data_IF_783613411183
#
_entry.id   IF_783613411183
#
_cell.length_a   1.000
_cell.length_b   1.000
_cell.length_c   1.000
_cell.angle_alpha   90.00
_cell.angle_beta   90.00
_cell.angle_gamma   90.00
#
_symmetry.space_group_name_H-M   'P 1'
#
loop_
_entity.id
_entity.type
_entity.pdbx_description
1 polymer ?
#
# COMPACT_ATOMS: atom_id res chain seq x y z
N UNK A 1 22.79 -32.85 1.23
CA UNK A 1 23.50 -31.52 1.40
C UNK A 1 23.87 -30.74 0.23
N UNK A 2 24.76 -31.22 -0.75
CA UNK A 2 25.01 -30.38 -1.76
C UNK A 2 23.44 -29.02 -2.47
N UNK A 3 22.60 -29.94 -2.78
CA UNK A 3 21.41 -29.34 -3.05
C UNK A 3 21.14 -27.86 -2.20
N UNK A 4 21.44 -27.82 -1.11
CA UNK A 4 21.13 -26.88 -0.27
C UNK A 4 22.19 -25.83 -0.29
N UNK A 5 23.70 -25.83 -0.22
CA UNK A 5 24.55 -25.43 -0.96
C UNK A 5 24.63 -24.67 -1.89
N UNK A 6 23.91 -24.71 -3.15
CA UNK A 6 23.78 -24.62 -4.39
C UNK A 6 22.56 -23.45 -4.60
N UNK A 7 21.60 -23.86 -3.49
CA UNK A 7 20.10 -23.14 -3.28
C UNK A 7 20.14 -21.86 -2.31
N UNK A 8 21.49 -21.90 -1.50
CA UNK A 8 22.25 -21.16 -0.90
C UNK A 8 22.73 -19.71 -2.21
N UNK A 9 23.47 -20.86 -2.30
CA UNK A 9 24.53 -19.66 -3.74
C UNK A 9 23.73 -19.09 -4.34
N UNK A 10 22.89 -19.51 -5.04
CA UNK A 10 21.83 -18.76 -6.16
C UNK A 10 20.62 -17.79 -5.19
N UNK A 11 20.24 -17.91 -4.04
CA UNK A 11 20.06 -17.02 -3.03
C UNK A 11 20.77 -15.67 -2.83
N UNK A 12 21.87 -16.38 -2.26
CA UNK A 12 23.00 -15.31 -2.23
C UNK A 12 23.55 -14.43 -3.02
N UNK A 13 23.62 -14.81 -4.26
CA UNK A 13 23.82 -14.13 -5.67
C UNK A 13 22.58 -13.21 -6.20
N UNK A 14 21.11 -13.52 -6.22
CA UNK A 14 20.55 -13.09 -6.67
C UNK A 14 19.17 -12.01 -5.67
N UNK A 15 19.46 -12.86 -4.47
CA UNK A 15 18.55 -12.58 -3.23
C UNK A 15 19.17 -11.04 -2.32
N UNK A 16 20.73 -11.05 -2.44
CA UNK A 16 21.40 -10.11 -1.53
C UNK A 16 21.29 -8.78 -2.42
N UNK A 17 21.01 -7.88 -2.23
CA UNK A 17 20.66 -6.75 -2.69
C UNK A 17 22.61 -5.50 -2.29
N UNK A 18 23.08 -5.43 -3.62
CA UNK A 18 24.38 -5.03 -3.26
C UNK A 18 24.36 -4.20 -2.13
N UNK A 19 25.66 -4.60 -1.22
CA UNK A 19 25.90 -4.27 0.04
C UNK A 19 26.12 -2.58 0.35
N UNK A 20 26.26 -1.71 -0.96
CA UNK A 20 26.20 -0.47 -0.93
C UNK A 20 24.64 0.28 -1.14
N UNK A 21 23.85 -0.41 -0.86
CA UNK A 21 22.14 -0.09 -1.09
C UNK A 21 21.27 -0.56 0.82
N UNK A 22 21.62 -1.35 1.16
CA UNK A 22 20.79 -1.54 2.10
C UNK A 22 21.49 -1.19 3.12
N UNK A 23 21.33 -0.40 3.97
CA UNK A 23 21.26 0.18 5.68
C UNK A 23 20.40 -0.72 6.02
N UNK A 24 21.03 -2.13 6.38
CA UNK A 24 20.41 -3.09 7.23
C UNK A 24 21.08 -2.61 9.05
N UNK A 25 20.52 -1.16 8.98
CA UNK A 25 21.08 -0.58 10.04
C UNK A 25 19.84 -0.86 11.74
N UNK A 26 20.44 -1.87 12.30
CA UNK A 26 19.80 -1.78 13.78
C UNK A 26 18.79 -0.41 14.20
N UNK A 27 19.64 0.42 13.89
CA UNK A 27 19.07 1.83 14.10
C UNK A 27 18.31 2.30 13.56
N UNK A 28 18.08 1.46 11.98
CA UNK A 28 17.11 2.20 11.30
C UNK A 28 15.61 1.45 11.48
N UNK A 29 15.63 -0.05 11.94
CA UNK A 29 14.71 -0.52 12.77
C UNK A 29 14.25 -0.43 14.11
N UNK A 30 15.25 0.22 15.01
CA UNK A 30 14.76 1.14 16.36
C UNK A 30 13.97 2.16 15.82
N UNK A 31 14.38 3.18 15.33
CA UNK A 31 13.27 5.00 14.53
C UNK A 31 12.20 3.81 13.89
N UNK A 32 12.35 2.98 12.83
CA UNK A 32 10.85 2.19 12.38
C UNK A 32 10.20 2.04 13.77
N UNK A 33 10.48 1.44 14.36
CA UNK A 33 9.84 0.75 15.69
C UNK A 33 9.09 1.72 16.58
N UNK A 34 10.23 2.61 17.11
CA UNK A 34 9.68 3.87 17.68
C UNK A 34 8.62 4.83 17.25
N UNK A 35 8.87 4.98 15.67
CA UNK A 35 7.80 5.70 14.88
C UNK A 35 6.78 4.82 14.88
N UNK A 36 6.76 3.49 15.21
CA UNK A 36 5.59 2.81 14.38
C UNK A 36 4.43 2.97 16.06
N UNK A 37 5.25 2.72 16.94
CA UNK A 37 4.45 2.72 18.37
C UNK A 37 4.09 3.96 18.95
N UNK A 38 4.76 4.94 18.45
CA UNK A 38 4.54 6.46 18.87
C UNK A 38 3.31 7.03 18.27
N UNK A 39 3.20 6.39 16.64
CA UNK A 39 1.87 6.80 15.88
C UNK A 39 0.56 5.56 16.00
N UNK A 40 0.85 4.40 17.24
CA UNK A 40 0.00 3.68 17.79
C UNK A 40 -0.39 4.55 18.89
N UNK A 41 0.46 4.90 19.83
CA UNK A 41 0.26 5.49 21.21
C UNK A 41 -0.53 6.94 21.34
N UNK A 42 -0.23 7.81 19.66
CA UNK A 42 -1.07 8.97 19.62
C UNK A 42 -2.44 8.57 19.13
N UNK A 43 -2.68 7.46 18.36
CA UNK A 43 -4.30 7.04 17.67
C UNK A 43 -4.75 6.52 18.61
N UNK A 44 -4.06 5.81 19.77
CA UNK A 44 -4.68 5.38 21.45
C UNK A 44 -5.06 6.46 21.98
N UNK A 45 -4.36 7.78 21.95
CA UNK A 45 -4.53 8.62 23.05
C UNK A 45 -5.73 9.46 22.69
N UNK A 46 -6.21 9.48 20.95
CA UNK A 46 -6.81 10.00 20.78
C UNK A 46 -8.35 9.83 20.84
N UNK A 47 -8.18 8.48 20.48
CA UNK A 47 -9.46 7.38 20.41
C UNK A 47 -10.17 7.11 21.29
N UNK A 48 -9.25 6.49 22.69
CA UNK A 48 -9.73 5.94 23.96
C UNK A 48 -11.05 7.35 25.13
N UNK A 49 -10.27 8.60 24.81
CA UNK A 49 -11.50 9.44 25.38
C UNK A 49 -13.45 9.46 24.91
N UNK A 50 -12.54 9.45 23.29
CA UNK A 50 -13.78 9.63 22.20
C UNK A 50 -14.72 8.50 22.71
N UNK A 51 -14.24 7.21 23.28
CA UNK A 51 -15.01 5.83 23.35
C UNK A 51 -15.59 5.94 24.59
N UNK A 52 -14.62 6.47 25.54
CA UNK A 52 -15.26 6.57 26.92
C UNK A 52 -16.43 8.19 27.01
N UNK A 53 -16.37 8.82 26.07
CA UNK A 53 -17.08 9.84 25.93
C UNK A 53 -18.36 9.50 25.20
N UNK A 54 -19.00 8.58 24.63
CA UNK A 54 -19.66 7.91 23.91
C UNK A 54 -20.35 6.77 24.35
N UNK A 55 -19.82 5.74 25.71
CA UNK A 55 -19.82 4.70 25.86
C UNK A 55 -20.39 3.41 25.30
N UNK A 56 -19.27 3.73 24.08
CA UNK A 56 -19.40 2.50 23.26
C UNK A 56 -18.77 1.21 23.89
N UNK A 57 -19.09 -0.10 23.65
CA UNK A 57 -18.92 -1.04 24.26
C UNK A 57 -17.77 -1.27 23.65
N UNK A 58 -16.30 -1.94 24.13
CA UNK A 58 -15.47 -2.60 23.57
C UNK A 58 -15.30 -2.82 21.97
N UNK A 59 -15.94 -3.86 22.13
CA UNK A 59 -16.15 -4.56 20.61
C UNK A 59 -16.50 -4.03 19.71
N UNK A 60 -17.60 -3.05 19.95
CA UNK A 60 -17.58 -2.49 18.59
C UNK A 60 -16.83 -1.44 18.60
N UNK A 61 -15.95 -0.98 19.78
CA UNK A 61 -14.96 0.10 18.92
C UNK A 61 -13.70 -0.65 18.18
N UNK A 62 -13.23 -1.47 19.22
CA UNK A 62 -12.32 -2.58 18.56
C UNK A 62 -12.85 -2.81 16.80
N UNK A 63 -14.03 -3.43 16.98
CA UNK A 63 -14.94 -3.63 14.88
C UNK A 63 -14.18 -2.32 14.11
N UNK A 64 -15.24 -0.99 14.77
CA UNK A 64 -14.94 -0.47 13.98
C UNK A 64 -13.27 0.52 13.61
N UNK A 65 -12.75 0.29 14.81
CA UNK A 65 -10.94 0.99 14.61
C UNK A 65 -10.31 -0.20 13.25
N UNK A 66 -10.57 -1.50 13.82
CA UNK A 66 -9.92 -2.24 12.36
C UNK A 66 -10.75 -2.25 11.28
N UNK A 67 -11.79 -2.07 11.28
CA UNK A 67 -12.38 -1.54 9.72
C UNK A 67 -11.90 -0.35 9.42
N UNK A 68 -12.01 0.63 10.57
CA UNK A 68 -11.16 1.94 9.36
C UNK A 68 -9.47 1.45 9.07
N UNK A 69 -8.91 0.62 10.37
CA UNK A 69 -7.52 0.68 9.97
C UNK A 69 -7.23 0.13 8.70
N UNK A 70 -8.04 -1.28 8.14
CA UNK A 70 -7.73 -1.97 7.12
C UNK A 70 -8.19 -0.98 5.93
N UNK A 71 -9.23 -0.41 5.91
CA UNK A 71 -9.90 0.37 4.44
C UNK A 71 -8.65 1.69 4.27
N UNK A 72 -7.99 2.31 5.61
CA UNK A 72 -6.86 3.14 5.42
C UNK A 72 -5.84 2.47 4.29
N UNK A 73 -5.34 1.14 4.79
CA UNK A 73 -4.47 0.22 4.57
C UNK A 73 -4.25 0.17 3.03
N UNK A 74 -5.48 -0.17 2.63
CA UNK A 74 -5.94 -0.91 1.35
C UNK A 74 -5.82 0.82 0.21
N UNK A 75 -6.27 1.85 0.84
CA UNK A 75 -6.48 3.33 0.29
C UNK A 75 -4.90 3.11 -0.15
N UNK A 76 -4.42 3.04 1.17
CA UNK A 76 -2.87 3.71 0.91
C UNK A 76 -2.15 3.71 0.04
N UNK A 77 -1.84 2.30 -0.94
CA UNK A 77 -1.05 1.94 -2.07
C UNK A 77 -1.83 3.02 -3.24
N UNK A 78 -2.98 3.40 -3.46
CA UNK A 78 -3.77 3.71 -4.74
C UNK A 78 -3.55 5.14 -4.40
N UNK A 79 -3.66 5.78 -3.24
CA UNK A 79 -3.24 7.69 -2.59
C UNK A 79 -1.93 7.45 -3.18
N UNK A 80 -0.61 6.68 -2.76
CA UNK A 80 0.64 6.80 -3.75
C UNK A 80 0.32 6.82 -4.70
N UNK A 81 -0.58 5.63 -5.66
CA UNK A 81 -0.41 5.58 -6.97
C UNK A 81 -0.54 7.38 -7.54
N UNK A 82 -1.46 7.80 -7.31
CA UNK A 82 -1.15 9.36 -8.19
C UNK A 82 -0.56 10.36 -7.43
N UNK A 83 -0.44 10.02 -5.98
CA UNK A 83 -0.01 11.10 -5.49
C UNK A 83 1.89 11.17 -5.79
N UNK A 84 2.66 9.90 -5.81
CA UNK A 84 3.88 9.63 -6.08
C UNK A 84 4.54 10.38 -7.43
N UNK A 85 3.94 10.34 -8.82
CA UNK A 85 3.91 10.47 -9.86
C UNK A 85 4.00 12.52 -9.76
N UNK A 86 3.17 13.13 -8.72
CA UNK A 86 3.15 13.97 -9.01
C UNK A 86 3.99 14.82 -7.60
N UNK A 87 4.09 13.96 -6.49
CA UNK A 87 5.76 14.37 -5.76
C UNK A 87 6.77 14.21 -6.17
N UNK A 88 7.24 13.05 -7.40
CA UNK A 88 8.25 12.68 -7.93
C UNK A 88 8.65 13.84 -9.23
N UNK A 89 7.18 14.39 -9.80
CA UNK A 89 7.43 15.37 -10.74
C UNK A 89 7.90 16.55 -10.25
N UNK A 90 7.10 16.90 -9.52
CA UNK A 90 7.46 18.35 -8.11
C UNK A 90 8.50 18.64 -8.09
N UNK A 91 9.32 17.12 -7.18
CA UNK A 91 10.49 17.24 -7.01
C UNK A 91 11.57 17.55 -8.39
N UNK A 92 11.03 16.52 -9.33
CA UNK A 92 12.23 16.69 -10.64
C UNK A 92 12.27 18.22 -10.80
N UNK A 93 11.12 18.93 -11.04
CA UNK A 93 11.29 20.16 -11.92
C UNK A 93 10.92 21.39 -10.73
N UNK A 94 11.05 21.55 -9.08
CA UNK A 94 11.48 22.56 -8.83
C UNK A 94 12.61 22.37 -8.01
N UNK A 95 13.35 21.14 -7.79
CA UNK A 95 14.26 21.06 -6.62
C UNK A 95 15.62 20.40 -7.13
N UNK A 96 15.86 19.96 -8.83
CA UNK A 96 16.44 19.13 -9.49
C UNK A 96 17.11 20.27 -10.60
N UNK A 97 18.39 20.63 -10.78
CA UNK A 97 18.62 22.15 -11.77
C UNK A 97 19.09 20.99 -13.09
N UNK A 98 18.69 21.24 -13.74
CA UNK A 98 18.24 21.51 -15.26
C UNK A 98 19.41 20.58 -16.22
N UNK A 99 20.92 20.18 -15.22
CA UNK A 99 21.56 19.14 -16.03
C UNK A 99 21.71 18.22 -15.50
N UNK A 100 21.08 17.66 -13.90
CA UNK A 100 20.81 16.38 -13.04
C UNK A 100 20.15 15.84 -13.37
N UNK A 101 19.00 16.44 -14.10
CA UNK A 101 17.26 16.15 -14.54
C UNK A 101 17.14 15.09 -15.36
N UNK A 102 17.99 14.59 -16.34
CA UNK A 102 18.20 13.43 -16.94
C UNK A 102 18.69 12.24 -16.62
N UNK A 103 19.49 12.30 -15.07
CA UNK A 103 20.09 10.91 -14.61
C UNK A 103 19.01 10.93 -12.95
N UNK A 104 18.28 11.67 -12.71
CA UNK A 104 16.74 11.58 -11.91
C UNK A 104 15.51 10.70 -12.39
N UNK A 105 15.46 11.16 -13.82
CA UNK A 105 14.59 10.50 -14.88
C UNK A 105 14.84 9.33 -15.11
N UNK A 106 16.21 9.38 -15.35
CA UNK A 106 16.71 7.83 -15.90
C UNK A 106 16.28 6.44 -14.85
N UNK A 107 16.54 6.80 -13.72
CA UNK A 107 16.18 6.27 -12.20
C UNK A 107 14.87 5.93 -11.70
N UNK A 108 13.48 6.88 -12.86
CA UNK A 108 12.06 6.02 -12.59
C UNK A 108 11.93 4.67 -13.11
N UNK A 109 12.92 4.39 -13.92
CA UNK A 109 12.69 3.15 -14.47
C UNK A 109 11.91 1.79 -13.89
N UNK A 110 12.85 1.77 -12.57
CA UNK A 110 12.64 0.74 -11.65
C UNK A 110 11.48 0.83 -10.78
N UNK A 111 11.05 2.11 -10.34
CA UNK A 111 9.10 2.68 -9.79
C UNK A 111 8.60 2.45 -10.54
N UNK A 112 8.71 2.85 -12.02
CA UNK A 112 7.28 2.85 -12.74
C UNK A 112 7.19 1.25 -13.02
N UNK A 113 8.34 0.78 -13.61
CA UNK A 113 7.71 -0.66 -13.53
C UNK A 113 6.88 -1.28 -12.51
N UNK A 114 7.15 -0.78 -11.18
CA UNK A 114 7.05 -1.31 -9.36
C UNK A 114 5.46 -1.14 -10.04
N UNK A 115 5.28 -0.02 -10.12
CA UNK A 115 3.76 0.95 -10.36
C UNK A 115 2.56 -0.19 -11.70
N UNK A 116 3.51 -0.07 -13.06
CA UNK A 116 3.16 -0.76 -13.61
C UNK A 116 2.70 -2.33 -13.71
N UNK A 117 3.37 -2.92 -12.53
CA UNK A 117 3.15 -4.05 -12.12
C UNK A 117 2.11 -4.80 -10.88
N UNK A 118 1.88 -3.40 -10.00
CA UNK A 118 1.01 -2.98 -9.50
C UNK A 118 -0.26 -2.96 -9.85
N UNK A 119 -0.38 -2.36 -10.53
CA UNK A 119 -1.82 -1.47 -11.34
C UNK A 119 -2.22 -2.88 -12.38
N UNK A 120 -1.39 -3.62 -12.90
CA UNK A 120 -1.71 -4.76 -14.20
C UNK A 120 -2.00 -5.59 -12.91
N UNK A 121 -1.78 -6.12 -11.86
CA UNK A 121 -2.44 -7.28 -11.55
C UNK A 121 -3.52 -6.55 -10.56
N UNK A 122 -3.66 -5.72 -10.38
CA UNK A 122 -5.08 -5.30 -9.91
C UNK A 122 -5.97 -5.37 -10.88
N UNK A 123 -5.33 -5.14 -12.15
CA UNK A 123 -6.77 -4.64 -13.06
C UNK A 123 -7.01 -6.65 -13.13
N UNK A 124 -6.18 -6.79 -13.53
CA UNK A 124 -6.05 -8.44 -13.58
C UNK A 124 -6.72 -8.89 -12.35
N UNK A 125 -6.74 -8.48 -11.05
CA UNK A 125 -7.89 -9.41 -10.15
C UNK A 125 -9.41 -8.54 -10.50
N UNK A 126 -9.17 -7.81 -10.79
CA UNK A 126 -10.60 -7.20 -11.12
C UNK A 126 -11.07 -7.74 -12.46
N UNK A 127 -10.55 -8.02 -13.52
CA UNK A 127 -11.26 -8.87 -14.65
C UNK A 127 -11.26 -10.15 -14.55
N UNK A 128 -10.69 -11.01 -13.79
CA UNK A 128 -10.63 -12.33 -13.41
C UNK A 128 -11.76 -12.77 -12.38
N UNK A 129 -12.17 -11.56 -11.29
CA UNK A 129 -13.06 -11.75 -10.62
C UNK A 129 -14.57 -11.06 -11.45
N UNK A 130 -14.82 -10.28 -12.18
CA UNK A 130 -16.06 -9.41 -12.31
C UNK A 130 -16.02 -9.87 -13.81
N UNK A 131 -15.05 -10.29 -14.90
CA UNK A 131 -14.97 -10.43 -16.39
C UNK A 131 -16.17 -11.49 -16.59
N UNK A 132 -15.63 -12.70 -15.84
CA UNK A 132 -16.56 -13.87 -16.04
C UNK A 132 -17.87 -13.37 -16.07
N UNK A 133 -18.44 -12.83 -15.06
CA UNK A 133 -20.22 -12.47 -14.56
C UNK A 133 -20.45 -11.95 -15.53
N UNK A 134 -19.67 -10.76 -15.98
CA UNK A 134 -20.47 -9.86 -17.25
C UNK A 134 -20.15 -10.73 -19.07
N UNK A 135 -19.18 -11.21 -19.27
CA UNK A 135 -19.48 -12.15 -19.92
C UNK A 135 -20.31 -13.15 -20.32
N UNK A 136 -20.79 -14.10 -18.62
CA UNK A 136 -22.36 -14.67 -19.02
C UNK A 136 -23.50 -13.92 -18.97
N UNK A 137 -23.13 -12.74 -18.15
CA UNK A 137 -24.53 -11.70 -18.50
C UNK A 137 -24.76 -11.56 -20.42
N UNK A 138 -23.79 -11.02 -20.51
CA UNK A 138 -23.77 -10.88 -22.28
C UNK A 138 -24.18 -12.20 -23.16
N UNK A 139 -24.04 -13.22 -22.82
CA UNK A 139 -23.69 -14.13 -23.84
C UNK A 139 -24.32 -15.73 -23.18
N UNK A 140 -24.35 -16.21 -22.26
CA UNK A 140 -24.74 -17.49 -21.46
C UNK A 140 -23.89 -17.67 -20.40
N UNK A 141 -24.63 -17.90 -19.30
CA UNK A 141 -24.19 -18.83 -17.78
C UNK A 141 -23.27 -19.53 -17.62
N UNK A 142 -23.01 -20.37 -18.42
CA UNK A 142 -21.99 -21.37 -18.68
C UNK A 142 -20.45 -20.78 -19.42
N UNK A 143 -21.11 -20.15 -20.56
CA UNK A 143 -19.84 -19.40 -20.47
C UNK A 143 -19.03 -18.84 -19.87
N UNK A 144 -19.95 -17.78 -19.20
CA UNK A 144 -18.97 -16.77 -17.81
C UNK A 144 -18.83 -17.99 -16.88
N UNK A 145 -19.33 -19.32 -16.68
CA UNK A 145 -19.14 -20.31 -15.59
C UNK A 145 -18.05 -21.30 -15.68
N UNK A 146 -17.81 -21.52 -17.78
CA UNK A 146 -16.16 -22.21 -18.07
C UNK A 146 -15.26 -20.66 -17.77
N UNK A 147 -15.56 -19.68 -17.97
CA UNK A 147 -14.47 -18.82 -17.59
C UNK A 147 -14.09 -18.66 -16.66
N UNK A 148 -14.61 -18.44 -15.84
CA UNK A 148 -14.39 -18.20 -14.39
C UNK A 148 -13.26 -19.56 -13.59
N UNK A 149 -14.15 -20.78 -14.03
CA UNK A 149 -13.27 -21.62 -13.74
C UNK A 149 -12.07 -21.81 -14.57
N UNK A 150 -11.65 -21.12 -15.78
CA UNK A 150 -10.37 -21.55 -15.95
C UNK A 150 -9.56 -19.77 -15.97
N UNK A 151 -10.44 -19.01 -15.22
CA UNK A 151 -9.92 -17.62 -14.35
C UNK A 151 -9.20 -17.84 -13.28
N UNK A 152 -9.89 -19.29 -12.63
CA UNK A 152 -8.91 -19.28 -11.37
C UNK A 152 -7.68 -19.17 -11.00
N UNK A 153 -6.72 -20.03 -11.83
CA UNK A 153 -5.28 -19.72 -11.47
C UNK A 153 -4.69 -18.13 -11.44
N UNK A 154 -4.99 -17.32 -12.53
CA UNK A 154 -5.00 -15.54 -12.74
C UNK A 154 -5.44 -15.37 -11.44
N UNK A 155 -6.56 -15.50 -10.76
CA UNK A 155 -7.49 -14.76 -9.99
C UNK A 155 -6.59 -15.50 -8.72
N UNK A 156 -5.80 -16.66 -8.44
CA UNK A 156 -4.98 -16.81 -7.27
C UNK A 156 -4.18 -16.43 -7.46
N UNK A 157 -3.02 -15.92 -8.58
CA UNK A 157 -1.78 -15.45 -8.75
C UNK A 157 -2.08 -13.85 -8.68
N UNK A 158 -3.25 -13.50 -8.89
CA UNK A 158 -3.19 -11.99 -8.46
C UNK A 158 -3.64 -11.51 -7.21
N UNK A 159 -4.39 -12.61 -6.60
CA UNK A 159 -4.78 -12.98 -4.79
C UNK A 159 -2.93 -12.51 -4.13
N UNK A 160 -2.31 -13.42 -4.63
CA UNK A 160 -0.81 -13.67 -3.97
C UNK A 160 -0.07 -13.06 -4.39
N UNK A 161 0.08 -12.15 -5.66
CA UNK A 161 0.56 -10.91 -5.60
C UNK A 161 0.15 -9.92 -5.32
N UNK A 162 -0.60 -9.36 -4.95
CA UNK A 162 -1.34 -8.06 -3.75
C UNK A 162 -1.42 -8.20 -2.56
N UNK A 163 -1.22 -9.03 -1.97
CA UNK A 163 -1.29 -9.92 -0.50
C UNK A 163 0.12 -9.39 -0.27
N UNK A 164 1.11 -9.83 -0.78
CA UNK A 164 2.33 -9.41 -0.70
C UNK A 164 3.20 -8.01 -1.49
N UNK A 165 1.98 -7.87 -1.99
CA UNK A 165 2.80 -6.32 -2.69
C UNK A 165 2.32 -5.15 -1.85
N UNK A 166 1.14 -5.17 -1.53
CA UNK A 166 0.73 -3.92 -0.46
C UNK A 166 1.57 -3.87 0.86
N UNK A 167 1.87 -4.74 1.76
CA UNK A 167 2.62 -4.76 2.71
C UNK A 167 4.31 -4.30 2.76
N UNK A 168 4.85 -4.44 1.32
CA UNK A 168 5.93 -4.20 0.56
C UNK A 168 6.15 -3.27 0.01
N UNK A 169 4.80 -2.33 -0.39
CA UNK A 169 4.57 -0.82 -1.21
C UNK A 169 4.67 -0.01 -0.09
N UNK A 170 3.78 -0.22 1.53
CA UNK A 170 4.07 0.36 2.03
C UNK A 170 4.99 0.59 2.40
N UNK A 171 6.23 -0.13 2.97
CA UNK A 171 7.50 -0.04 3.12
C UNK A 171 8.60 0.69 2.13
N UNK A 172 8.25 0.18 1.21
CA UNK A 172 9.69 0.52 0.18
C UNK A 172 9.23 1.63 -0.51
N UNK A 173 7.60 2.04 -0.66
CA UNK A 173 6.86 3.39 -1.46
C UNK A 173 7.86 3.35 -2.67
N UNK A 174 7.35 1.73 -3.53
CA UNK A 174 7.29 1.87 -5.24
C UNK A 174 9.29 1.91 -5.02
N UNK A 175 9.89 1.59 -4.37
CA UNK A 175 11.45 1.48 -4.63
C UNK A 175 11.78 2.98 -4.88
N UNK A 176 11.03 4.18 -4.18
CA UNK A 176 11.60 5.71 -4.16
C UNK A 176 13.14 6.05 -3.69
N UNK A 177 13.26 5.00 -3.01
CA UNK A 177 14.94 5.12 -2.42
C UNK A 177 15.92 5.08 -3.47
N UNK A 178 15.16 4.68 -4.51
CA UNK A 178 16.42 4.87 -5.60
C UNK A 178 16.76 5.78 -6.46
N UNK A 179 15.61 6.83 -6.26
CA UNK A 179 15.64 7.89 -7.23
C UNK A 179 16.33 8.81 -6.35
N UNK A 180 15.80 9.00 -5.04
CA UNK A 180 16.47 9.78 -4.07
C UNK A 180 16.34 9.27 -2.52
N UNK A 181 17.14 9.64 -1.38
CA UNK A 181 17.13 9.29 -0.37
C UNK A 181 15.55 9.84 0.77
N UNK A 182 15.79 10.93 -0.06
CA UNK A 182 14.76 12.45 0.79
C UNK A 182 13.18 11.82 0.49
N UNK A 183 12.97 10.92 -0.56
CA UNK A 183 11.70 10.94 -1.39
C UNK A 183 10.67 10.22 -0.27
N UNK A 184 10.99 9.08 0.54
CA UNK A 184 10.79 8.18 1.51
C UNK A 184 9.98 8.72 2.37
N UNK A 185 11.00 9.60 2.95
CA UNK A 185 10.29 10.82 3.94
C UNK A 185 9.39 11.61 3.77
N UNK A 186 9.31 12.30 2.36
CA UNK A 186 8.04 13.33 1.93
C UNK A 186 6.95 12.81 1.67
N UNK A 187 7.04 11.36 1.23
CA UNK A 187 5.81 10.88 0.95
C UNK A 187 5.07 9.84 1.89
N UNK A 188 5.93 9.63 2.99
CA UNK A 188 5.45 9.49 3.87
C UNK A 188 4.41 10.71 4.83
N UNK A 189 4.98 11.99 4.65
CA UNK A 189 4.21 13.36 5.12
C UNK A 189 3.50 13.43 4.33
N UNK A 190 3.42 13.06 2.62
CA UNK A 190 2.13 13.98 2.13
C UNK A 190 1.33 12.46 2.36
N UNK A 191 1.26 11.04 2.29
CA UNK A 191 0.50 10.00 2.80
C UNK A 191 -0.09 10.23 4.16
N UNK A 192 0.22 11.07 5.04
CA UNK A 192 -0.39 10.94 6.61
C UNK A 192 -1.13 12.35 6.17
N UNK A 193 -0.81 13.58 5.48
CA UNK A 193 -2.14 14.18 5.03
C UNK A 193 -3.27 13.92 3.83
N UNK A 194 -2.91 12.89 3.04
CA UNK A 194 -3.57 11.79 2.16
C UNK A 194 -5.15 11.28 2.95
N UNK A 195 -4.33 10.58 3.88
CA UNK A 195 -5.22 9.76 4.99
C UNK A 195 -6.16 10.24 5.64
N UNK A 196 -5.61 11.14 6.47
CA UNK A 196 -5.87 12.33 7.10
C UNK A 196 -7.59 12.99 6.20
N UNK A 197 -6.82 13.74 4.94
CA UNK A 197 -8.06 13.88 4.15
C UNK A 197 -9.05 13.05 3.85
N UNK A 198 -8.40 11.43 3.71
CA UNK A 198 -9.41 10.37 3.28
C UNK A 198 -11.01 10.35 4.42
N UNK A 199 -9.85 10.53 5.57
CA UNK A 199 -10.68 10.29 6.64
C UNK A 199 -11.92 11.49 6.96
N UNK A 200 -11.83 12.74 6.60
CA UNK A 200 -12.51 14.10 6.57
C UNK A 200 -13.49 13.72 5.35
N UNK A 201 -13.20 13.50 3.79
CA UNK A 201 -13.82 13.34 2.81
C UNK A 201 -14.54 12.41 2.45
N UNK A 202 -14.07 11.12 2.94
CA UNK A 202 -14.68 9.93 3.23
C UNK A 202 -15.00 9.37 4.51
N UNK A 203 -15.79 9.91 5.41
CA UNK A 203 -16.14 9.06 6.21
C UNK A 203 -16.87 7.83 6.45
N UNK A 204 -15.92 6.33 6.33
CA UNK A 204 -16.49 5.35 6.37
C UNK A 204 -17.84 5.44 7.18
N UNK A 205 -19.15 5.49 7.67
CA UNK A 205 -19.99 5.27 7.97
C UNK A 205 -20.90 3.83 7.82
N UNK A 206 -19.69 3.35 8.75
CA UNK A 206 -20.41 1.85 9.29
C UNK A 206 -21.46 2.33 10.16
N UNK A 207 -22.80 2.01 9.17
CA UNK A 207 -23.94 2.11 10.23
C UNK A 207 -24.34 0.85 10.86
N UNK A 208 -23.99 0.80 12.21
CA UNK A 208 -25.20 -0.28 13.29
C UNK A 208 -24.57 0.61 14.34
N UNK A 209 -26.07 1.33 15.17
CA UNK A 209 -26.74 1.62 16.01
C UNK A 209 -26.21 3.48 15.82
N UNK A 210 -27.28 3.70 15.03
CA UNK A 210 -27.54 5.09 15.26
C UNK A 210 -26.61 6.61 15.89
N UNK A 211 -25.16 6.07 15.20
CA UNK A 211 -23.92 7.14 15.60
C UNK A 211 -23.45 7.91 14.27
N UNK A 212 -23.94 9.14 14.18
CA UNK A 212 -23.47 9.92 13.17
C UNK A 212 -22.66 10.98 13.46
N UNK A 213 -21.15 10.20 13.73
CA UNK A 213 -20.30 11.67 13.91
C UNK A 213 -18.99 11.54 12.57
N UNK A 214 -19.42 12.78 12.43
CA UNK A 214 -17.77 12.76 11.66
C UNK A 214 -16.47 12.86 12.04
N UNK A 215 -15.60 12.24 11.19
CA UNK A 215 -14.20 11.41 12.17
C UNK A 215 -13.71 12.65 12.64
N UNK A 216 -13.81 13.24 12.73
CA UNK A 216 -12.79 15.06 13.53
C UNK A 216 -13.51 14.76 15.24
N UNK A 217 -14.25 14.04 15.42
CA UNK A 217 -14.66 13.99 16.88
C UNK A 217 -14.94 12.56 17.30
N UNK A 218 -14.69 11.44 16.51
CA UNK A 218 -14.04 10.29 16.98
C UNK A 218 -12.13 9.61 17.22
#
# INVERSE_FOLDING_TARGET
MALMEQDREIVERYLKPPEDRILDDRLVQGIQLTRFWFGVSIAMLVEIPQSVAHDVALMNWLGNWLASGVVRLLAAPFLLLVTLPLIVAAFAFLLVPGADRRRVVGRLRGPAVAVGMFVAHWLLLVVTAIGPFLLGHYTNVLVGGVTFLAGIPLLLRAIGFVSMSVPCIARYMFRTMEIHQALPALLTVVLSWELLLMGELFPVRIVHDGYDSPLWLS
#
